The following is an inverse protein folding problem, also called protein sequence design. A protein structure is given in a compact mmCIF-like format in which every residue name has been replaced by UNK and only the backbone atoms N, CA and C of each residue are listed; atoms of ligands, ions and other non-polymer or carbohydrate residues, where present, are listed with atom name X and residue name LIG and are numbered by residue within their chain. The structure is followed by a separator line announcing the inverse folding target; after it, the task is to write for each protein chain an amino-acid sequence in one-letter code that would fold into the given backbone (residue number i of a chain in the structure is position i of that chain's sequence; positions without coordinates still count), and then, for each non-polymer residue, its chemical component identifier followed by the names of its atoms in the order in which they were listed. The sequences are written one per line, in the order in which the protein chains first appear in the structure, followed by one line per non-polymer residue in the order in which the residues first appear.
data_IF_979044889189
#
_entry.id   IF_979044889189
#
_cell.length_a   1.000
_cell.length_b   1.000
_cell.length_c   1.000
_cell.angle_alpha   90.00
_cell.angle_beta   90.00
_cell.angle_gamma   90.00
#
_symmetry.space_group_name_H-M   'P 1'
#
loop_
_entity.id
_entity.type
_entity.pdbx_description
1 polymer ?
#
# COMPACT_ATOMS: atom_id res chain seq x y z
N UNK A 1 33.59 -6.21 -15.28
CA UNK A 1 32.23 -6.53 -14.11
C UNK A 1 32.92 -5.51 -12.92
N UNK A 2 32.24 -4.25 -12.38
CA UNK A 2 32.21 -3.50 -11.32
C UNK A 2 31.59 -4.67 -9.94
N UNK A 3 32.26 -4.75 -9.03
CA UNK A 3 31.38 -5.32 -7.72
C UNK A 3 30.37 -4.88 -7.41
N UNK A 4 29.39 -5.91 -7.20
CA UNK A 4 28.30 -5.36 -6.62
C UNK A 4 28.51 -4.91 -5.48
N UNK A 5 28.08 -3.67 -4.92
CA UNK A 5 27.98 -2.95 -3.80
C UNK A 5 27.09 -3.56 -2.80
N UNK A 6 28.25 -5.12 -2.59
CA UNK A 6 27.75 -5.69 -1.40
C UNK A 6 27.47 -4.83 -0.09
N UNK A 7 28.70 -4.28 0.34
CA UNK A 7 29.16 -3.41 1.52
C UNK A 7 27.89 -2.73 2.07
N UNK A 8 27.13 -1.74 1.25
CA UNK A 8 26.49 -1.30 1.52
C UNK A 8 24.90 -1.94 1.99
N UNK A 9 24.89 -2.86 1.03
CA UNK A 9 23.44 -3.82 1.13
C UNK A 9 23.39 -4.50 2.46
N UNK A 10 24.78 -5.21 2.76
CA UNK A 10 24.95 -5.53 4.12
C UNK A 10 24.95 -5.01 5.04
N UNK A 11 25.45 -4.11 5.35
CA UNK A 11 25.14 -3.15 6.38
C UNK A 11 23.65 -2.60 6.59
N UNK A 12 23.24 -2.60 5.26
CA UNK A 12 21.56 -2.16 5.42
C UNK A 12 21.00 -3.59 5.99
N UNK A 13 21.12 -4.56 5.16
CA UNK A 13 20.27 -5.60 6.36
C UNK A 13 20.72 -5.91 7.48
N UNK A 14 21.80 -5.74 7.90
CA UNK A 14 22.69 -5.61 9.61
C UNK A 14 21.48 -4.55 10.32
N UNK A 15 21.57 -3.48 9.75
CA UNK A 15 20.74 -2.20 10.11
C UNK A 15 19.30 -2.32 10.19
N UNK A 16 18.48 -2.91 9.18
CA UNK A 16 17.31 -3.65 9.10
C UNK A 16 16.73 -4.68 9.92
N UNK A 17 17.71 -5.59 10.81
CA UNK A 17 17.79 -6.36 11.54
C UNK A 17 17.57 -6.34 12.97
N UNK A 18 18.56 -5.60 13.13
CA UNK A 18 18.23 -4.45 14.55
C UNK A 18 17.09 -3.86 14.47
N UNK A 19 16.38 -2.89 13.54
CA UNK A 19 15.44 -2.55 13.37
C UNK A 19 14.34 -3.08 13.54
N UNK A 20 14.51 -4.77 13.26
CA UNK A 20 13.37 -5.21 13.46
C UNK A 20 12.78 -5.89 14.68
N UNK A 21 14.04 -6.69 15.43
CA UNK A 21 14.38 -6.44 17.04
C UNK A 21 13.81 -4.85 17.53
N UNK A 22 14.19 -4.03 17.37
CA UNK A 22 13.87 -2.31 17.87
C UNK A 22 11.61 -2.56 18.30
N UNK A 23 11.67 -2.29 16.89
CA UNK A 23 10.19 -2.48 16.21
C UNK A 23 9.34 -3.47 17.03
N UNK A 24 10.06 -4.93 17.11
CA UNK A 24 9.67 -5.76 18.36
C UNK A 24 9.52 -5.73 19.93
N UNK A 25 10.25 -5.00 19.75
CA UNK A 25 10.79 -4.40 21.92
C UNK A 25 10.03 -3.23 21.98
N UNK A 26 9.66 -2.22 21.04
CA UNK A 26 9.33 -0.64 21.02
C UNK A 26 7.92 -0.65 21.32
N UNK A 27 7.18 -1.20 20.04
CA UNK A 27 5.83 -1.17 20.49
C UNK A 27 4.50 -1.89 21.19
N UNK A 28 5.57 -2.98 22.69
CA UNK A 28 4.90 -3.20 23.58
C UNK A 28 5.00 -2.24 24.49
N UNK A 29 6.34 -1.65 24.73
CA UNK A 29 7.24 -0.56 24.98
C UNK A 29 6.59 0.71 25.16
N UNK A 30 5.84 1.15 24.53
CA UNK A 30 4.97 2.54 24.33
C UNK A 30 3.36 2.00 24.21
N UNK A 31 2.98 0.86 24.57
CA UNK A 31 1.62 0.30 24.14
C UNK A 31 0.82 1.41 25.45
N UNK A 32 1.21 1.52 26.62
CA UNK A 32 0.55 2.47 27.66
C UNK A 32 0.59 3.47 27.53
N UNK A 33 1.04 4.05 26.72
CA UNK A 33 1.13 5.81 26.18
C UNK A 33 -0.03 6.08 25.19
N UNK A 34 0.17 5.10 24.41
CA UNK A 34 -0.65 5.14 23.58
C UNK A 34 -2.13 5.20 24.22
N UNK A 35 -2.56 3.78 25.39
CA UNK A 35 -3.39 3.97 25.84
C UNK A 35 -3.99 5.38 26.48
N UNK A 36 -2.72 6.03 27.37
CA UNK A 36 -3.20 6.97 28.05
C UNK A 36 -3.66 8.25 27.06
N UNK A 37 -3.06 8.37 25.68
CA UNK A 37 -3.36 9.01 24.81
C UNK A 37 -4.18 9.21 23.83
N UNK A 38 -5.25 8.48 24.52
CA UNK A 38 -6.41 7.69 23.96
C UNK A 38 -6.90 7.32 21.89
N UNK A 39 -5.20 6.82 21.99
CA UNK A 39 -4.92 6.14 20.45
C UNK A 39 -4.94 4.95 20.59
N UNK A 40 -6.28 4.34 20.78
CA UNK A 40 -6.89 2.80 20.43
C UNK A 40 -8.29 2.33 20.06
N UNK A 41 -8.44 1.57 19.44
CA UNK A 41 -9.96 1.38 19.17
C UNK A 41 -10.42 -0.23 19.31
N UNK A 42 -11.71 -0.35 19.47
CA UNK A 42 -12.28 -1.60 19.62
C UNK A 42 -11.84 -2.43 18.43
N UNK A 43 -11.56 -4.18 18.50
CA UNK A 43 -11.59 -5.17 17.60
C UNK A 43 -12.78 -5.41 17.09
N UNK A 44 -13.71 -4.94 15.99
CA UNK A 44 -15.43 -4.67 15.50
C UNK A 44 -15.30 -6.25 15.05
N UNK A 45 -14.39 -7.20 15.04
CA UNK A 45 -14.79 -8.54 14.26
C UNK A 45 -14.46 -9.79 15.38
N UNK A 46 -14.41 -9.16 16.92
CA UNK A 46 -14.32 -9.99 18.25
C UNK A 46 -15.30 -9.74 18.89
N UNK A 47 -15.88 -10.43 19.74
CA UNK A 47 -16.48 -10.20 21.22
C UNK A 47 -16.01 -9.51 22.00
N UNK A 48 -15.01 -9.42 22.44
CA UNK A 48 -13.91 -8.40 23.25
C UNK A 48 -13.75 -7.11 22.88
N UNK A 49 -14.36 -6.33 23.94
CA UNK A 49 -14.62 -4.57 23.25
C UNK A 49 -13.30 -4.18 24.62
N UNK A 50 -11.88 -4.61 24.53
CA UNK A 50 -10.79 -4.23 24.77
C UNK A 50 -10.20 -3.15 24.23
N UNK A 51 -9.80 -2.54 24.71
CA UNK A 51 -9.22 -1.49 24.27
C UNK A 51 -7.78 -1.81 23.23
N UNK A 52 -7.41 -1.50 22.18
CA UNK A 52 -6.36 -2.27 21.63
C UNK A 52 -5.60 -0.77 20.50
N UNK A 53 -4.15 -0.77 21.25
CA UNK A 53 -3.67 0.38 20.74
C UNK A 53 -3.36 0.77 19.19
N UNK A 54 -3.78 1.92 18.87
CA UNK A 54 -3.74 2.11 17.03
C UNK A 54 -2.95 3.19 16.97
N UNK A 55 -2.67 3.35 15.73
CA UNK A 55 -1.52 3.82 15.57
C UNK A 55 -0.08 3.41 15.25
N UNK A 56 -0.29 2.16 15.51
CA UNK A 56 1.55 1.82 15.97
C UNK A 56 2.01 1.41 14.48
N UNK A 57 1.86 1.99 13.80
CA UNK A 57 2.60 2.13 11.99
C UNK A 57 3.51 2.89 12.63
N UNK A 58 3.25 4.33 13.44
CA UNK A 58 4.25 5.23 13.75
C UNK A 58 5.66 4.65 14.46
N UNK A 59 5.70 3.91 15.29
CA UNK A 59 6.61 3.61 15.83
C UNK A 59 7.55 2.05 14.71
N UNK A 60 7.36 1.91 13.61
CA UNK A 60 7.79 1.02 12.75
C UNK A 60 8.13 1.56 12.38
N UNK A 61 7.28 3.27 11.58
CA UNK A 61 7.88 4.43 11.10
C UNK A 61 9.11 4.71 11.36
N UNK A 62 9.42 5.19 12.80
CA UNK A 62 10.28 6.05 13.44
C UNK A 62 11.53 5.34 13.23
N UNK A 63 11.51 3.72 13.36
CA UNK A 63 12.43 3.03 13.51
C UNK A 63 13.03 2.92 12.26
N UNK A 64 12.38 2.68 11.22
CA UNK A 64 12.49 2.65 9.82
C UNK A 64 13.51 4.24 9.07
N UNK A 65 12.76 5.27 9.81
CA UNK A 65 13.77 5.88 9.89
C UNK A 65 15.32 6.91 9.87
N UNK A 66 14.85 6.07 11.59
CA UNK A 66 16.30 5.97 12.36
C UNK A 66 17.56 4.82 11.13
N UNK A 67 16.82 4.02 11.33
CA UNK A 67 17.78 2.95 10.33
C UNK A 67 18.28 3.71 8.84
N UNK A 68 17.36 4.40 8.55
CA UNK A 68 17.65 4.89 7.19
C UNK A 68 18.71 6.22 7.09
N UNK A 69 18.35 6.91 8.51
CA UNK A 69 18.88 8.42 8.63
C UNK A 69 20.12 7.73 9.25
N UNK A 70 20.74 6.33 9.65
CA UNK A 70 22.37 6.36 10.20
C UNK A 70 23.00 5.25 8.92
N UNK A 71 21.67 4.64 7.88
CA UNK A 71 22.52 4.28 6.61
C UNK A 71 22.93 5.36 5.46
N UNK A 72 22.28 7.01 5.33
CA UNK A 72 22.75 7.41 4.75
C UNK A 72 24.23 7.74 4.21
N UNK A 73 25.15 7.78 5.11
CA UNK A 73 26.58 8.22 4.43
C UNK A 73 27.29 6.82 4.09
N UNK A 74 26.24 5.65 4.11
CA UNK A 74 26.90 4.09 3.41
C UNK A 74 27.00 4.11 2.30
N UNK A 75 26.10 4.11 1.38
CA UNK A 75 26.31 4.59 0.06
C UNK A 75 27.67 5.27 -0.81
N UNK A 76 27.86 5.94 0.32
CA UNK A 76 28.73 7.18 -0.55
C UNK A 76 30.46 6.95 0.74
N UNK A 77 30.21 5.67 1.52
CA UNK A 77 31.56 5.62 2.05
C UNK A 77 32.91 5.52 1.12
N UNK A 78 32.98 5.26 0.19
CA UNK A 78 34.46 5.52 -0.77
C UNK A 78 34.64 6.94 -0.95
N UNK A 79 33.71 8.17 -0.76
CA UNK A 79 34.05 9.14 -0.92
C UNK A 79 34.25 10.05 0.48
N UNK A 80 34.12 9.11 1.27
CA UNK A 80 34.64 9.44 2.97
C UNK A 80 35.87 9.14 3.37
N UNK A 81 36.40 7.60 3.39
CA UNK A 81 37.47 6.87 3.00
C UNK A 81 38.71 6.59 1.89
N UNK A 82 38.05 6.78 1.03
CA UNK A 82 39.09 6.69 -0.27
C UNK A 82 39.23 8.40 -0.09
N UNK A 83 40.52 8.92 -0.34
CA UNK A 83 40.66 10.38 -0.33
C UNK A 83 40.20 10.74 -2.04
N UNK A 84 39.74 10.15 -2.90
CA UNK A 84 39.86 10.12 -3.82
C UNK A 84 38.74 10.04 -5.11
N UNK A 85 37.49 10.48 -3.99
CA UNK A 85 36.48 11.17 -4.37
C UNK A 85 36.79 12.74 -5.59
N UNK A 86 36.74 12.75 -6.87
CA UNK A 86 36.78 13.97 -7.45
C UNK A 86 35.74 14.85 -7.45
N UNK A 87 34.53 14.29 -7.33
CA UNK A 87 33.00 14.69 -6.72
C UNK A 87 32.56 14.06 -6.18
N UNK A 88 31.67 14.62 -5.26
CA UNK A 88 30.72 13.80 -4.36
C UNK A 88 29.20 13.62 -5.25
N UNK A 89 28.62 12.47 -5.08
CA UNK A 89 27.36 12.18 -6.16
C UNK A 89 26.31 12.75 -5.53
N UNK A 90 26.22 14.34 -5.90
CA UNK A 90 24.99 15.33 -5.17
C UNK A 90 23.32 14.30 -5.70
N UNK A 91 23.40 13.69 -7.04
CA UNK A 91 22.44 12.98 -7.39
C UNK A 91 21.54 12.07 -7.10
N UNK A 92 22.29 10.87 -6.48
CA UNK A 92 21.95 10.06 -5.65
C UNK A 92 21.76 10.13 -4.46
N UNK A 93 22.68 11.73 -3.77
CA UNK A 93 22.25 12.34 -2.49
C UNK A 93 20.88 12.51 -1.88
N UNK A 94 20.87 12.92 -3.06
CA UNK A 94 19.43 14.43 -3.45
C UNK A 94 18.06 13.34 -3.66
N UNK A 95 18.44 12.36 -4.58
CA UNK A 95 17.56 10.88 -4.40
C UNK A 95 17.17 10.46 -2.85
N UNK A 96 18.10 10.33 -2.12
CA UNK A 96 17.85 9.84 -1.07
C UNK A 96 17.08 9.87 0.29
N UNK A 97 17.72 11.90 0.16
CA UNK A 97 17.02 12.53 1.30
C UNK A 97 15.73 12.86 0.83
N UNK A 98 15.68 13.52 -0.49
CA UNK A 98 14.17 13.89 -1.03
C UNK A 98 13.18 12.87 -0.86
N UNK A 99 13.68 11.32 -0.97
CA UNK A 99 12.74 10.37 -0.44
C UNK A 99 12.26 9.95 1.00
N UNK A 100 13.61 10.13 1.73
CA UNK A 100 12.98 10.52 2.95
C UNK A 100 12.16 11.27 3.91
N UNK A 101 12.44 12.55 2.67
CA UNK A 101 11.72 13.76 3.06
C UNK A 101 10.28 13.64 2.71
N UNK A 102 9.90 12.81 1.61
CA UNK A 102 8.55 12.26 0.84
C UNK A 102 8.14 11.53 2.34
N UNK A 103 8.64 10.34 2.82
CA UNK A 103 8.59 8.92 3.61
C UNK A 103 7.89 9.90 4.80
N UNK A 104 9.09 10.68 5.62
CA UNK A 104 9.02 11.27 6.54
C UNK A 104 7.33 12.08 7.12
N UNK A 105 7.47 13.13 5.84
CA UNK A 105 6.31 13.65 5.59
C UNK A 105 4.87 12.59 5.94
N UNK A 106 4.91 11.90 5.11
CA UNK A 106 3.86 11.04 4.99
C UNK A 106 3.70 9.92 5.88
N UNK A 107 4.80 9.49 7.09
CA UNK A 107 4.47 8.72 8.57
C UNK A 107 3.54 10.41 9.37
N UNK A 108 4.28 11.17 9.62
CA UNK A 108 3.77 12.68 9.81
C UNK A 108 2.41 12.28 9.83
N UNK A 109 1.80 13.04 8.38
CA UNK A 109 0.21 13.18 7.68
C UNK A 109 -0.28 11.95 8.72
N UNK A 110 -0.12 10.68 8.34
CA UNK A 110 -0.64 9.27 8.67
C UNK A 110 -1.27 9.41 10.00
N UNK A 111 -0.06 10.14 10.61
CA UNK A 111 -0.28 9.56 12.47
C UNK A 111 -1.00 10.89 12.80
N UNK A 112 -1.04 12.39 12.20
CA UNK A 112 -1.95 13.51 12.44
C UNK A 112 -2.99 12.93 11.89
N UNK A 113 -3.38 12.34 10.83
CA UNK A 113 -4.77 11.43 10.62
C UNK A 113 -5.38 10.82 11.27
N UNK A 114 -4.78 9.49 12.26
CA UNK A 114 -5.43 8.58 13.15
C UNK A 114 -5.74 9.70 14.56
N UNK A 115 -5.08 11.06 14.60
CA UNK A 115 -4.72 11.34 15.77
C UNK A 115 -5.93 12.70 15.77
N UNK A 116 -6.50 13.33 14.34
CA UNK A 116 -7.38 14.12 14.09
C UNK A 116 -8.77 13.94 13.62
N UNK A 117 -8.61 12.56 12.69
CA UNK A 117 -10.02 11.96 12.38
C UNK A 117 -10.20 12.90 11.08
N UNK A 118 -9.49 13.54 10.14
CA UNK A 118 -8.94 14.13 9.24
C UNK A 118 -10.34 13.63 7.75
N UNK A 119 -11.21 14.67 7.48
CA UNK A 119 -12.23 14.56 6.42
C UNK A 119 -11.20 13.56 5.14
N UNK A 120 -11.86 13.23 4.49
CA UNK A 120 -12.04 12.41 3.16
C UNK A 120 -11.00 13.06 2.45
N UNK A 121 -11.19 14.04 2.05
CA UNK A 121 -10.91 15.19 1.14
C UNK A 121 -9.25 15.45 1.38
N UNK A 122 -8.95 15.70 2.80
CA UNK A 122 -7.44 15.67 3.03
C UNK A 122 -6.72 13.91 2.87
N UNK A 123 -7.32 13.05 2.88
CA UNK A 123 -6.77 11.67 2.38
C UNK A 123 -6.38 12.00 1.11
N UNK A 124 -7.07 12.68 0.03
CA UNK A 124 -6.16 13.19 -0.93
C UNK A 124 -5.37 14.05 -1.22
N UNK A 125 -5.83 15.33 -0.56
CA UNK A 125 -4.45 16.01 -0.53
C UNK A 125 -2.82 16.20 0.02
N UNK A 126 -3.34 15.62 1.15
CA UNK A 126 -1.74 15.14 1.96
C UNK A 126 -1.06 14.60 1.34
N UNK A 127 -1.69 13.32 0.84
CA UNK A 127 -0.86 12.40 -0.45
C UNK A 127 -0.10 13.62 -1.34
N UNK A 128 -1.03 14.04 -2.02
CA UNK A 128 -0.39 15.04 -3.11
C UNK A 128 0.67 15.81 -2.49
N UNK A 129 0.50 16.75 -1.59
CA UNK A 129 1.12 17.54 -0.74
C UNK A 129 2.75 16.61 -0.47
N UNK A 130 2.46 15.79 0.40
CA UNK A 130 3.80 15.00 0.63
C UNK A 130 4.62 14.45 -0.53
N UNK A 131 4.11 14.29 -1.57
CA UNK A 131 4.98 13.53 -2.87
C UNK A 131 5.27 15.15 -3.60
N UNK A 132 5.31 16.18 -3.02
CA UNK A 132 6.20 17.51 -3.59
C UNK A 132 7.87 16.65 -4.14
N UNK A 133 8.04 16.50 -2.55
CA UNK A 133 9.70 16.36 -2.59
C UNK A 133 10.18 15.55 -3.78
N UNK A 134 9.69 14.44 -4.00
CA UNK A 134 9.73 13.45 -5.20
C UNK A 134 9.46 13.50 -6.34
N UNK A 135 8.64 14.81 -6.36
CA UNK A 135 8.61 14.98 -8.06
C UNK A 135 9.34 16.33 -8.48
N UNK A 136 10.08 17.29 -7.18
CA UNK A 136 11.14 17.83 -7.23
C UNK A 136 12.67 17.20 -7.58
N UNK A 137 12.91 16.25 -6.95
CA UNK A 137 14.08 15.48 -7.04
C UNK A 137 14.25 14.67 -8.61
N UNK A 138 12.16 14.05 -9.09
CA UNK A 138 12.45 13.76 -10.35
C UNK A 138 12.53 14.56 -11.27
N UNK A 139 12.35 15.88 -11.24
CA UNK A 139 12.21 16.79 -12.23
C UNK A 139 13.76 17.32 -12.12
N UNK A 140 14.79 17.16 -11.26
CA UNK A 140 16.15 18.13 -11.42
C UNK A 140 16.76 17.01 -11.37
N UNK A 141 16.93 15.73 -11.50
CA UNK A 141 17.77 14.47 -11.66
C UNK A 141 17.18 13.83 -12.91
N UNK A 142 16.32 13.35 -13.26
CA UNK A 142 16.28 12.56 -14.82
C UNK A 142 15.10 13.22 -15.47
N UNK A 143 13.79 14.30 -15.37
CA UNK A 143 13.34 14.79 -16.32
C UNK A 143 12.40 14.11 -17.31
N UNK A 144 12.60 12.79 -17.50
CA UNK A 144 12.14 12.20 -18.47
C UNK A 144 10.61 11.89 -18.30
N UNK A 145 9.46 13.14 -19.49
CA UNK A 145 8.01 13.10 -19.56
C UNK A 145 7.64 11.58 -20.47
N UNK A 146 8.76 11.23 -21.32
CA UNK A 146 7.97 10.26 -22.07
C UNK A 146 7.78 8.77 -21.89
N UNK A 147 6.72 8.23 -22.16
CA UNK A 147 6.62 6.82 -21.88
C UNK A 147 6.55 6.23 -23.24
N UNK A 148 6.74 4.95 -23.07
CA UNK A 148 6.70 3.86 -23.85
C UNK A 148 5.31 3.05 -24.26
N UNK A 149 4.83 3.25 -25.35
CA UNK A 149 3.47 3.00 -25.57
C UNK A 149 2.85 1.70 -25.30
N UNK A 150 2.55 0.60 -24.92
CA UNK A 150 2.13 -0.39 -25.18
C UNK A 150 1.53 -1.20 -26.43
N UNK A 151 1.87 -2.00 -27.20
CA UNK A 151 1.07 -2.52 -27.99
C UNK A 151 0.08 -2.11 -29.05
N UNK A 152 -0.59 -2.66 -28.14
CA UNK A 152 -2.83 -2.46 -28.44
C UNK A 152 -2.43 -1.08 -28.77
N UNK A 153 -2.27 0.09 -28.01
CA UNK A 153 -2.53 1.89 -27.92
C UNK A 153 -1.62 2.37 -29.56
N UNK A 154 -0.68 1.68 -29.87
CA UNK A 154 0.60 2.39 -30.63
C UNK A 154 -0.29 2.96 -31.76
N UNK A 155 -1.26 2.50 -32.59
CA UNK A 155 -1.79 2.75 -33.69
C UNK A 155 -2.74 3.77 -33.30
N UNK A 156 -2.70 4.38 -32.21
CA UNK A 156 -3.61 5.72 -31.95
C UNK A 156 -2.63 6.88 -31.22
N UNK A 157 -1.70 6.17 -31.08
CA UNK A 157 -0.35 7.54 -29.71
C UNK A 157 0.74 7.42 -29.86
N UNK A 158 1.11 6.29 -31.00
CA UNK A 158 2.34 6.76 -31.34
C UNK A 158 3.19 5.23 -30.63
N UNK A 159 4.56 5.16 -30.65
CA UNK A 159 5.56 4.06 -30.02
C UNK A 159 5.82 5.02 -28.43
N UNK A 160 6.08 6.28 -28.66
CA UNK A 160 6.65 7.27 -27.49
C UNK A 160 5.84 8.61 -27.43
N UNK A 161 5.06 8.25 -26.48
CA UNK A 161 4.01 9.79 -26.14
C UNK A 161 4.82 10.73 -24.83
N UNK A 162 5.16 11.70 -24.97
CA UNK A 162 5.20 12.51 -24.10
C UNK A 162 4.60 13.25 -23.11
N UNK A 163 3.73 13.05 -22.27
CA UNK A 163 2.96 13.35 -21.29
C UNK A 163 3.10 14.60 -20.38
N UNK A 164 4.20 15.32 -19.93
CA UNK A 164 4.96 16.54 -20.25
C UNK A 164 4.31 16.68 -18.75
N UNK A 165 3.54 17.61 -18.23
CA UNK A 165 2.59 17.49 -17.11
C UNK A 165 1.95 17.12 -16.18
N UNK A 166 1.48 15.66 -17.63
CA UNK A 166 0.17 14.93 -16.73
C UNK A 166 1.41 13.26 -16.48
N UNK A 167 2.66 13.21 -16.49
CA UNK A 167 3.33 12.59 -16.01
C UNK A 167 3.60 12.93 -14.71
N UNK A 168 3.81 14.21 -14.07
CA UNK A 168 3.66 14.34 -12.85
C UNK A 168 2.85 14.34 -12.21
N UNK A 169 1.35 14.61 -13.07
CA UNK A 169 0.01 14.23 -12.15
C UNK A 169 0.17 13.12 -11.84
N UNK A 170 0.55 12.21 -12.77
CA UNK A 170 0.40 10.53 -12.76
C UNK A 170 1.08 10.19 -11.25
N UNK A 171 2.35 10.80 -11.16
CA UNK A 171 3.43 10.37 -9.99
C UNK A 171 2.76 11.06 -9.19
N UNK A 172 2.29 11.84 -9.06
CA UNK A 172 1.40 12.31 -7.55
C UNK A 172 0.09 11.71 -6.88
N UNK A 173 -0.48 11.59 -8.07
CA UNK A 173 -1.53 10.53 -7.64
C UNK A 173 -1.25 9.11 -7.84
N UNK A 174 -0.03 8.94 -7.86
CA UNK A 174 0.35 7.05 -7.84
C UNK A 174 0.67 7.00 -6.18
N UNK A 175 1.37 7.90 -5.67
CA UNK A 175 1.26 7.56 -4.30
C UNK A 175 -0.03 8.39 -3.55
N UNK A 176 -0.96 9.13 -3.87
CA UNK A 176 -1.83 9.21 -3.34
C UNK A 176 -3.03 7.51 -3.37
N UNK A 177 -2.67 7.23 -4.31
CA UNK A 177 -3.34 5.89 -4.83
C UNK A 177 -2.69 4.51 -3.75
N UNK A 178 -1.21 4.42 -3.91
CA UNK A 178 -0.67 3.41 -2.87
C UNK A 178 -1.07 3.24 -1.57
N UNK A 179 -1.30 4.47 -0.95
CA UNK A 179 -1.66 4.99 0.41
C UNK A 179 -3.38 4.70 0.93
N UNK A 180 -3.96 5.14 -0.50
CA UNK A 180 -5.37 4.61 -0.03
C UNK A 180 -5.69 3.51 -0.59
N UNK A 181 -5.06 2.34 -1.34
CA UNK A 181 -5.19 1.71 -1.63
C UNK A 181 -5.38 0.57 -1.02
N UNK A 182 -4.36 0.46 -0.08
CA UNK A 182 -4.13 -0.22 0.99
C UNK A 182 -5.03 -0.17 2.02
N UNK A 183 -5.14 1.22 2.17
CA UNK A 183 -6.24 1.46 3.60
C UNK A 183 -7.49 1.35 3.43
N UNK A 184 -7.73 1.02 2.27
CA UNK A 184 -9.60 0.54 2.46
C UNK A 184 -9.69 -0.98 1.72
N UNK A 185 -8.35 -1.83 1.74
CA UNK A 185 -8.31 -2.58 1.47
C UNK A 185 -7.95 -3.58 3.22
N UNK A 186 -8.21 -3.07 3.95
CA UNK A 186 -7.49 -3.14 5.47
C UNK A 186 -9.45 -4.04 6.34
N UNK A 187 -9.20 -3.52 7.69
CA UNK A 187 -9.89 -4.46 8.83
C UNK A 187 -10.55 -5.81 9.33
N UNK A 188 -9.10 -6.51 9.02
CA UNK A 188 -9.54 -7.66 9.46
C UNK A 188 -7.85 -8.23 9.98
N UNK A 189 -7.45 -8.74 10.76
CA UNK A 189 -6.00 -8.69 12.11
C UNK A 189 -5.13 -8.99 11.01
N UNK A 190 -4.27 -8.52 10.62
CA UNK A 190 -3.15 -8.58 10.03
C UNK A 190 -2.78 -8.56 8.54
N UNK A 191 -3.90 -7.53 7.64
CA UNK A 191 -4.17 -7.51 6.67
C UNK A 191 -3.15 -6.38 5.83
N UNK A 192 -3.29 -4.93 6.67
CA UNK A 192 -2.67 -4.11 6.08
C UNK A 192 -0.89 -4.43 6.27
N UNK A 193 -0.40 -4.51 7.22
CA UNK A 193 0.81 -4.87 6.77
C UNK A 193 1.52 -6.35 6.48
N UNK A 194 0.24 -6.77 6.59
CA UNK A 194 0.86 -8.82 5.38
C UNK A 194 0.58 -8.38 4.45
N UNK A 195 -0.08 -7.49 3.33
CA UNK A 195 -0.42 -7.45 2.14
C UNK A 195 0.97 -6.36 2.00
N UNK A 196 1.50 -5.70 2.36
CA UNK A 196 2.60 -4.41 2.51
C UNK A 196 3.62 -5.80 2.69
N UNK A 197 4.00 -6.15 3.27
CA UNK A 197 5.06 -7.16 3.25
C UNK A 197 5.54 -8.21 1.92
N UNK A 198 3.92 -8.63 1.96
CA UNK A 198 4.14 -9.48 0.44
C UNK A 198 4.17 -8.64 -0.70
N UNK A 199 4.10 -7.27 -1.05
CA UNK A 199 4.37 -6.30 -1.95
C UNK A 199 5.92 -6.14 -1.83
N UNK A 200 6.62 -5.79 -0.59
CA UNK A 200 7.73 -5.41 -0.93
C UNK A 200 8.84 -6.54 -0.65
N UNK A 201 7.96 -7.65 -0.18
CA UNK A 201 9.13 -9.13 -0.83
C UNK A 201 9.18 -9.16 -2.50
N UNK A 202 8.32 -9.01 -2.89
CA UNK A 202 8.10 -8.94 -4.17
C UNK A 202 9.01 -8.11 -5.37
N UNK A 203 8.83 -6.96 -4.65
CA UNK A 203 9.72 -6.12 -5.21
C UNK A 203 10.85 -5.77 -4.88
N UNK A 204 11.56 -6.42 -3.57
CA UNK A 204 13.19 -7.01 -3.69
C UNK A 204 13.42 -8.30 -4.33
N UNK A 205 12.33 -9.10 -4.21
CA UNK A 205 12.82 -10.04 -5.29
C UNK A 205 13.40 -9.43 -6.59
N UNK A 206 12.38 -8.79 -7.07
CA UNK A 206 12.24 -7.85 -8.38
C UNK A 206 13.60 -7.53 -8.69
N UNK A 207 13.82 -6.34 -7.61
CA UNK A 207 15.17 -5.67 -7.89
C UNK A 207 16.36 -7.56 -7.61
N UNK A 208 16.08 -7.47 -6.94
CA UNK A 208 17.48 -8.77 -7.08
C UNK A 208 17.79 -9.77 -8.34
N UNK A 209 16.08 -9.59 -9.32
CA UNK A 209 16.20 -10.46 -10.34
C UNK A 209 16.90 -9.33 -11.48
N UNK A 210 16.96 -8.24 -11.27
CA UNK A 210 16.94 -6.92 -12.26
C UNK A 210 18.59 -6.43 -11.77
N UNK A 211 19.62 -6.70 -10.46
CA UNK A 211 20.64 -5.79 -10.74
C UNK A 211 21.64 -7.11 -11.13
N UNK A 212 21.33 -7.76 -12.22
CA UNK A 212 22.23 -7.85 -13.26
C UNK A 212 22.13 -7.76 -14.51
N UNK A 213 20.35 -6.63 -15.05
CA UNK A 213 19.82 -5.87 -15.92
C UNK A 213 20.85 -4.05 -16.02
N UNK A 214 20.34 -3.91 -17.06
CA UNK A 214 20.68 -2.05 -17.33
C UNK A 214 20.69 -0.95 -16.31
N UNK A 215 19.72 -1.13 -15.70
CA UNK A 215 19.07 -0.62 -14.80
C UNK A 215 19.25 -0.58 -13.12
N UNK A 216 20.52 -1.51 -12.98
CA UNK A 216 21.16 -1.40 -11.62
C UNK A 216 20.93 -0.92 -11.04
N UNK A 217 21.24 0.52 -10.87
CA UNK A 217 21.67 1.56 -9.65
C UNK A 217 20.14 2.21 -9.30
N UNK A 218 19.13 2.00 -10.23
CA UNK A 218 17.47 2.09 -9.48
C UNK A 218 17.33 0.92 -8.72
N UNK A 219 17.43 -0.23 -8.96
CA UNK A 219 17.15 -1.55 -8.34
C UNK A 219 18.16 -1.31 -6.85
N UNK A 220 19.57 -1.05 -7.00
CA UNK A 220 20.28 -0.68 -5.50
C UNK A 220 19.49 0.50 -4.52
N UNK A 221 18.96 1.13 -5.23
CA UNK A 221 18.24 2.72 -4.57
C UNK A 221 16.83 2.09 -3.73
N UNK A 222 16.45 1.20 -4.86
CA UNK A 222 14.84 0.54 -4.06
C UNK A 222 15.26 -0.44 -3.22
N UNK A 223 16.40 -1.18 -3.16
CA UNK A 223 16.61 -2.20 -2.09
C UNK A 223 16.68 -1.47 -0.92
N UNK A 224 17.23 -0.46 -0.88
CA UNK A 224 17.85 0.60 0.59
C UNK A 224 16.79 0.77 1.13
N UNK A 225 15.84 1.59 0.29
CA UNK A 225 14.45 1.49 1.28
C UNK A 225 13.14 0.13 1.22
N UNK A 226 13.49 -0.56 0.35
CA UNK A 226 12.86 -2.06 0.84
C UNK A 226 13.22 -2.51 1.76
N UNK A 227 14.46 -3.16 2.11
CA UNK A 227 14.94 -4.11 3.06
C UNK A 227 14.50 -3.61 4.46
N UNK A 228 14.62 -2.24 5.18
CA UNK A 228 14.76 -1.56 5.69
C UNK A 228 12.45 -1.81 6.02
N UNK A 229 11.93 -1.29 5.10
CA UNK A 229 10.56 -1.49 5.11
C UNK A 229 10.18 -2.70 5.57
N UNK A 230 10.46 -3.70 4.97
CA UNK A 230 10.03 -5.03 5.21
C UNK A 230 10.69 -5.82 6.18
N UNK A 231 11.72 -5.73 7.15
CA UNK A 231 11.95 -5.69 8.54
C UNK A 231 11.14 -5.01 9.32
N UNK A 232 10.87 -3.85 9.17
CA UNK A 232 10.29 -2.73 10.41
C UNK A 232 8.90 -3.33 10.56
N UNK A 233 8.27 -3.63 8.77
CA UNK A 233 6.89 -3.96 8.82
C UNK A 233 6.92 -5.55 9.51
N UNK A 234 7.34 -6.33 9.21
CA UNK A 234 7.39 -7.75 9.97
C UNK A 234 7.39 -7.28 11.58
N UNK A 235 7.81 -7.00 12.57
CA UNK A 235 7.93 -6.25 13.93
C UNK A 235 6.61 -5.73 14.01
N UNK A 236 5.85 -5.13 13.22
CA UNK A 236 4.58 -4.56 13.51
C UNK A 236 4.05 -5.61 12.81
N UNK A 237 3.87 -6.74 12.20
CA UNK A 237 3.18 -7.70 12.33
C UNK A 237 3.02 -8.96 13.02
N UNK A 238 4.22 -9.06 13.78
CA UNK A 238 4.64 -10.22 15.04
C UNK A 238 3.24 -9.63 15.74
N UNK A 239 2.97 -7.98 16.24
CA UNK A 239 2.08 -7.40 17.52
C UNK A 239 0.40 -7.81 16.11
N UNK A 240 0.95 -7.38 15.57
CA UNK A 240 -0.57 -6.96 14.64
C UNK A 240 -1.31 -8.61 14.00
N UNK A 241 -0.51 -9.65 14.17
CA UNK A 241 -1.03 -10.58 13.47
C UNK A 241 -2.26 -11.56 14.50
N UNK A 242 -3.15 -12.15 13.69
CA UNK A 242 -4.23 -12.12 14.66
C UNK A 242 -3.44 -13.29 15.87
N UNK A 243 -4.52 -13.23 17.18
CA UNK A 243 -5.46 -12.03 17.50
C UNK A 243 -4.62 -10.66 17.80
N UNK A 244 -4.98 -9.65 17.30
CA UNK A 244 -4.13 -8.43 17.29
C UNK A 244 -4.00 -8.26 18.60
N UNK A 245 -2.63 -7.91 18.95
CA UNK A 245 -2.50 -6.78 19.76
C UNK A 245 -2.33 -5.26 19.57
N UNK A 246 -2.22 -4.98 18.61
CA UNK A 246 -2.05 -3.30 18.58
C UNK A 246 -2.86 -3.30 16.58
N UNK A 247 -2.95 -2.22 16.47
CA UNK A 247 -3.81 -1.71 15.00
C UNK A 247 -2.11 -0.89 14.80
N UNK A 248 -2.22 -0.90 13.47
CA UNK A 248 -0.87 -0.57 12.54
C UNK A 248 -1.95 1.42 12.24
N UNK A 249 -2.82 1.48 12.33
CA UNK A 249 -3.87 2.85 11.72
C UNK A 249 -3.29 3.83 10.39
N UNK A 250 -3.97 4.33 10.19
CA UNK A 250 -3.29 5.46 8.90
C UNK A 250 -2.17 5.95 8.50
N UNK A 251 -1.64 5.95 9.88
CA UNK A 251 0.01 6.16 9.69
C UNK A 251 0.87 5.20 8.97
N UNK A 252 0.66 3.44 9.12
CA UNK A 252 1.03 2.97 8.37
C UNK A 252 0.77 2.63 6.51
N UNK A 253 -0.77 2.49 6.34
CA UNK A 253 -1.04 2.89 5.25
C UNK A 253 -0.53 3.94 4.29
N UNK A 254 -0.13 4.91 5.08
CA UNK A 254 0.59 6.01 4.02
C UNK A 254 1.58 6.01 4.20
N UNK A 255 2.27 5.27 5.36
CA UNK A 255 4.06 5.51 5.34
C UNK A 255 4.24 4.31 4.01
N UNK A 256 3.11 2.61 4.26
CA UNK A 256 3.71 1.88 3.18
C UNK A 256 3.84 2.55 1.93
N UNK A 257 2.54 3.41 1.41
CA UNK A 257 1.83 3.15 0.15
C UNK A 257 3.13 4.16 -0.32
N UNK A 258 3.04 5.09 0.39
CA UNK A 258 4.58 6.55 0.02
C UNK A 258 5.76 5.77 -0.26
N UNK A 259 6.20 4.92 0.58
CA UNK A 259 6.92 4.13 0.42
C UNK A 259 7.57 3.19 -0.84
N UNK A 260 6.13 2.73 -0.93
CA UNK A 260 6.04 2.06 -2.47
C UNK A 260 6.16 2.85 -3.88
N UNK A 261 5.35 4.21 -3.48
CA UNK A 261 5.35 5.15 -4.76
C UNK A 261 6.68 5.63 -4.76
N UNK A 262 8.01 6.10 -4.10
CA UNK A 262 8.95 6.34 -4.13
C UNK A 262 10.04 5.64 -4.63
N UNK A 263 9.69 4.20 -4.21
CA UNK A 263 11.03 3.46 -4.96
C UNK A 263 10.55 3.48 -6.48
N UNK A 264 8.81 3.13 -7.18
CA UNK A 264 8.73 2.67 -8.32
C UNK A 264 9.14 4.30 -9.12
N UNK A 265 8.54 5.23 -8.47
CA UNK A 265 8.95 6.32 -8.95
C UNK A 265 10.40 6.67 -9.70
N UNK A 266 11.10 6.86 -8.22
CA UNK A 266 13.12 7.04 -8.86
C UNK A 266 13.29 5.69 -9.07
N UNK A 267 13.06 4.27 -8.59
CA UNK A 267 13.48 2.98 -10.13
C UNK A 267 12.79 2.83 -10.71
N UNK A 268 11.66 4.26 -11.41
CA UNK A 268 11.52 3.94 -12.63
C UNK A 268 11.01 2.57 -13.39
N UNK A 269 10.28 1.73 -11.97
CA UNK A 269 9.37 0.22 -12.12
C UNK A 269 8.01 0.56 -12.08
N UNK A 270 7.51 1.72 -11.81
CA UNK A 270 5.85 2.30 -11.51
C UNK A 270 5.09 1.27 -12.01
N UNK A 271 5.19 0.89 -12.95
CA UNK A 271 4.47 -0.07 -14.41
C UNK A 271 4.49 -1.61 -13.71
N UNK A 272 5.52 -2.11 -12.99
CA UNK A 272 6.03 -3.58 -12.45
C UNK A 272 5.02 -3.28 -11.38
N UNK A 273 5.38 -2.04 -10.02
CA UNK A 273 5.17 -1.83 -9.15
C UNK A 273 3.66 -2.10 -8.98
N UNK A 274 2.66 -1.44 -10.07
CA UNK A 274 1.24 -1.34 -9.82
C UNK A 274 0.87 -2.89 -10.29
N UNK A 275 1.48 -3.41 -11.23
CA UNK A 275 1.02 -5.35 -11.17
C UNK A 275 1.37 -5.91 -9.66
N UNK A 276 2.51 -5.41 -8.61
CA UNK A 276 1.95 -5.98 -7.75
C UNK A 276 0.96 -5.65 -6.44
N UNK A 277 0.02 -4.94 -7.09
CA UNK A 277 -0.97 -3.86 -6.48
C UNK A 277 -1.75 -4.53 -6.77
N UNK A 278 -2.17 -5.84 -7.62
CA UNK A 278 -3.07 -6.21 -8.66
C UNK A 278 -4.33 -6.41 -7.21
N UNK A 279 -4.17 -6.97 -5.98
CA UNK A 279 -5.55 -7.29 -5.38
C UNK A 279 -5.68 -5.60 -4.79
N UNK A 280 -5.09 -4.94 -4.89
CA UNK A 280 -5.70 -3.32 -4.60
C UNK A 280 -6.23 -2.79 -5.43
N UNK A 281 -5.81 -2.69 -6.59
CA UNK A 281 -6.43 -2.42 -7.74
C UNK A 281 -7.60 -3.13 -7.92
N UNK A 282 -7.55 -4.40 -8.03
CA UNK A 282 -9.10 -5.44 -7.95
C UNK A 282 -10.29 -4.04 -6.55
N UNK A 283 -10.05 -4.56 -5.34
CA UNK A 283 -10.63 -3.75 -4.44
C UNK A 283 -10.78 -2.37 -4.39
N UNK A 284 -9.86 -1.81 -5.19
CA UNK A 284 -10.23 -0.08 -5.38
C UNK A 284 -11.69 -0.03 -6.29
N UNK A 285 -11.54 -0.75 -7.78
CA UNK A 285 -11.94 -0.45 -9.06
C UNK A 285 -13.84 -1.46 -8.25
N UNK A 286 -13.55 -2.31 -7.90
CA UNK A 286 -14.97 -3.03 -6.94
C UNK A 286 -15.21 -1.88 -5.96
N UNK A 287 -14.91 -0.82 -5.33
CA UNK A 287 -15.22 -0.35 -4.23
C UNK A 287 -15.73 1.26 -5.10
N UNK A 288 -15.38 1.46 -5.92
CA UNK A 288 -15.65 2.91 -6.63
C UNK A 288 -17.21 3.15 -6.58
N UNK A 289 -18.11 2.09 -6.65
CA UNK A 289 -19.38 2.56 -6.59
C UNK A 289 -19.74 3.33 -5.46
N UNK A 290 -19.43 2.84 -4.60
CA UNK A 290 -19.42 3.12 -3.06
C UNK A 290 -18.46 3.96 -2.20
N UNK A 291 -17.33 3.82 -3.14
CA UNK A 291 -16.43 5.39 -2.53
C UNK A 291 -16.79 6.52 -3.50
N UNK A 292 -17.43 6.51 -4.69
CA UNK A 292 -18.20 7.54 -5.17
C UNK A 292 -19.77 8.01 -4.55
N UNK A 293 -20.15 7.37 -3.97
CA UNK A 293 -21.31 7.54 -2.97
C UNK A 293 -22.44 7.27 -4.16
N UNK A 294 -22.11 6.61 -5.27
CA UNK A 294 -23.06 6.33 -6.11
C UNK A 294 -24.41 5.30 -5.81
N UNK A 295 -23.73 4.28 -5.10
CA UNK A 295 -24.46 3.42 -4.21
C UNK A 295 -24.16 3.29 -2.74
N UNK A 296 -25.11 3.87 -1.88
CA UNK A 296 -24.76 4.17 -0.26
C UNK A 296 -23.23 3.49 0.18
N UNK A 297 -22.48 4.31 1.15
CA UNK A 297 -21.55 3.87 1.62
C UNK A 297 -21.45 3.93 2.82
N UNK A 298 -21.44 2.81 3.35
CA UNK A 298 -21.71 2.77 5.40
C UNK A 298 -20.19 3.23 5.78
N UNK A 299 -19.85 3.88 6.94
CA UNK A 299 -18.95 4.35 7.09
C UNK A 299 -17.97 3.20 7.61
N UNK A 300 -18.17 1.76 7.54
CA UNK A 300 -17.79 0.56 7.80
C UNK A 300 -17.87 -0.79 6.99
N UNK A 301 -16.87 -0.72 6.38
CA UNK A 301 -17.44 -2.00 5.25
C UNK A 301 -16.56 -3.37 5.91
N UNK A 302 -15.68 -3.90 6.78
CA UNK A 302 -15.53 -4.83 7.19
C UNK A 302 -17.02 -5.79 7.52
N UNK A 303 -16.59 -7.37 7.35
CA UNK A 303 -17.47 -8.35 7.42
C UNK A 303 -17.68 -8.00 9.06
N UNK A 304 -18.96 -8.93 8.85
CA UNK A 304 -19.49 -8.94 10.68
C UNK A 304 -19.25 -10.39 10.89
N UNK A 305 -19.02 -10.62 12.25
CA UNK A 305 -18.41 -12.00 13.19
C UNK A 305 -20.53 -12.16 13.50
N UNK A 306 -20.53 -13.31 13.24
CA UNK A 306 -21.54 -14.24 13.97
C UNK A 306 -20.78 -14.49 15.21
N UNK A 307 -21.70 -14.39 16.22
CA UNK A 307 -21.44 -14.59 17.64
C UNK A 307 -21.41 -16.08 17.60
N UNK A 308 -22.41 -17.14 17.19
CA UNK A 308 -22.79 -18.22 17.43
C UNK A 308 -21.91 -19.30 16.58
N UNK A 309 -21.06 -18.98 15.46
CA UNK A 309 -20.10 -19.36 14.70
C UNK A 309 -18.66 -19.32 14.60
N UNK A 310 -18.51 -17.92 15.72
CA UNK A 310 -17.50 -17.96 15.67
C UNK A 310 -16.47 -17.25 14.10
N UNK A 311 -17.10 -17.27 13.35
CA UNK A 311 -16.92 -16.79 12.08
C UNK A 311 -16.97 -15.72 11.29
N UNK A 312 -16.30 -14.78 10.47
CA UNK A 312 -16.54 -13.40 9.28
C UNK A 312 -17.75 -14.29 8.62
N UNK A 313 -18.63 -13.39 8.90
CA UNK A 313 -20.01 -13.31 7.15
C UNK A 313 -19.73 -12.15 6.69
N UNK A 314 -20.37 -11.73 5.26
CA UNK A 314 -20.09 -10.60 4.52
C UNK A 314 -21.40 -9.79 5.87
N UNK A 315 -20.98 -8.39 5.65
CA UNK A 315 -21.71 -7.07 5.63
C UNK A 315 -22.31 -6.33 4.61
N UNK A 316 -23.56 -5.96 5.02
CA UNK A 316 -24.56 -5.47 3.93
C UNK A 316 -24.78 -3.77 4.05
N UNK A 317 -25.18 -3.18 2.91
CA UNK A 317 -25.58 -1.97 2.97
C UNK A 317 -27.25 -1.83 2.68
N UNK A 318 -27.76 -1.78 3.62
CA UNK A 318 -29.40 -1.66 3.24
C UNK A 318 -30.03 0.40 3.40
N UNK A 319 -30.71 0.66 1.93
CA UNK A 319 -31.23 1.25 1.34
C UNK A 319 -32.55 1.72 0.92
N UNK A 320 -33.23 2.91 0.74
CA UNK A 320 -34.58 2.81 -0.13
C UNK A 320 -34.33 2.73 -1.25
N UNK A 321 -34.75 1.51 -2.29
CA UNK A 321 -34.85 1.22 -3.37
C UNK A 321 -34.90 2.70 -4.38
N UNK A 322 -35.90 3.18 -4.18
CA UNK A 322 -36.30 4.51 -4.61
C UNK A 322 -35.23 5.52 -4.64
N UNK A 323 -34.58 5.53 -3.23
CA UNK A 323 -33.50 6.59 -3.71
C UNK A 323 -32.34 6.55 -3.71
N UNK A 324 -32.01 5.38 -4.91
CA UNK A 324 -30.89 5.17 -5.77
C UNK A 324 -30.89 5.95 -7.15
N UNK A 325 -29.93 6.96 -7.39
CA UNK A 325 -29.98 7.52 -8.45
C UNK A 325 -30.30 6.41 -9.85
N UNK A 326 -30.49 7.23 -11.39
CA UNK A 326 -30.51 6.31 -12.50
C UNK A 326 -29.45 5.46 -13.07
N UNK A 327 -27.97 6.26 -12.58
CA UNK A 327 -26.70 5.53 -12.95
C UNK A 327 -26.33 4.61 -11.69
N UNK A 328 -26.58 4.43 -10.21
CA UNK A 328 -26.81 3.44 -9.54
C UNK A 328 -27.00 2.32 -9.41
N UNK A 329 -28.54 2.35 -10.39
CA UNK A 329 -29.92 1.59 -10.47
C UNK A 329 -29.18 0.53 -11.88
N UNK A 330 -28.36 1.63 -12.46
CA UNK A 330 -27.73 0.68 -13.96
C UNK A 330 -26.41 -0.66 -13.28
N UNK A 331 -26.26 0.53 -12.40
CA UNK A 331 -24.56 -0.31 -11.96
C UNK A 331 -25.28 -1.32 -11.06
N UNK A 332 -26.37 -1.47 -10.31
CA UNK A 332 -26.47 -2.50 -9.44
C UNK A 332 -27.12 -3.60 -10.22
N UNK A 333 -27.88 -3.37 -11.67
CA UNK A 333 -28.22 -4.41 -12.24
C UNK A 333 -27.18 -4.86 -13.10
N UNK A 334 -26.12 -4.51 -13.24
CA UNK A 334 -24.45 -4.83 -13.95
C UNK A 334 -23.64 -5.77 -13.16
N UNK A 335 -23.64 -5.14 -11.78
CA UNK A 335 -23.36 -6.02 -10.80
C UNK A 335 -23.94 -7.13 -10.21
N UNK A 336 -25.31 -7.08 -10.78
CA UNK A 336 -26.02 -8.29 -10.32
C UNK A 336 -25.91 -9.05 -11.44
N UNK A 337 -25.82 -8.93 -12.53
CA UNK A 337 -25.83 -10.01 -13.71
C UNK A 337 -24.49 -10.41 -14.02
N UNK A 338 -23.53 -9.62 -13.48
CA UNK A 338 -22.12 -10.13 -13.02
C UNK A 338 -21.99 -11.48 -11.80
N UNK A 339 -23.30 -11.28 -11.09
CA UNK A 339 -22.95 -12.14 -9.74
C UNK A 339 -21.60 -11.55 -9.28
N UNK A 340 -21.56 -10.51 -8.76
CA UNK A 340 -20.04 -9.75 -8.26
C UNK A 340 -21.05 -9.60 -6.81
N UNK A 341 -22.10 -9.08 -6.89
CA UNK A 341 -22.92 -8.40 -5.87
C UNK A 341 -24.04 -9.63 -5.43
N UNK A 342 -23.82 -9.63 -3.73
CA UNK A 342 -25.38 -10.61 -3.32
C UNK A 342 -26.29 -9.11 -3.16
N UNK A 343 -27.13 -9.27 -3.53
CA UNK A 343 -28.66 -8.85 -3.96
C UNK A 343 -29.48 -8.63 -2.98
N UNK A 344 -30.40 -8.56 -2.00
CA UNK A 344 -31.40 -8.88 -1.24
C UNK A 344 -32.55 -7.70 -1.07
N UNK A 345 -33.54 -8.41 -1.96
CA UNK A 345 -34.60 -7.13 -2.23
C UNK A 345 -35.85 -7.29 -0.81
N UNK A 346 -36.53 -6.64 -0.14
CA UNK A 346 -37.31 -6.63 1.12
C UNK A 346 -38.50 -5.15 1.16
N UNK A 347 -39.03 -5.27 1.78
CA UNK A 347 -39.40 -4.44 2.28
C UNK A 347 -40.07 -4.35 3.29
N UNK A 348 -40.13 -3.17 4.07
CA UNK A 348 -40.61 -2.90 5.71
C UNK A 348 -41.57 -1.83 5.77
N UNK A 349 -41.54 -1.09 7.16
CA UNK A 349 -42.51 -0.22 7.36
C UNK A 349 -42.53 1.77 6.55
N UNK A 350 -40.96 1.19 5.97
CA UNK A 350 -40.82 2.11 5.48
C UNK A 350 -40.80 1.96 3.61
N UNK A 351 -41.32 0.95 3.55
CA UNK A 351 -41.44 0.93 1.95
C UNK A 351 -40.44 -0.23 1.35
N UNK A 352 -40.45 -0.65 0.17
CA UNK A 352 -39.40 -0.83 -0.84
C UNK A 352 -37.55 -0.61 -0.18
N UNK A 353 -36.78 -1.51 0.26
CA UNK A 353 -35.22 -1.55 0.44
C UNK A 353 -34.78 -2.89 -0.25
N UNK A 354 -33.53 -2.05 -1.02
CA UNK A 354 -32.06 -3.01 -1.39
C UNK A 354 -31.39 -3.53 -0.50
N UNK A 355 -31.05 -4.54 0.00
CA UNK A 355 -29.69 -4.86 0.76
C UNK A 355 -28.99 -5.15 -0.09
N UNK A 356 -27.22 -4.58 -0.68
CA UNK A 356 -26.38 -5.13 -0.99
C UNK A 356 -25.49 -5.70 -0.28
N UNK A 357 -24.67 -6.45 -0.77
CA UNK A 357 -23.06 -6.88 0.31
C UNK A 357 -21.94 -5.67 -0.04
N UNK A 358 -21.72 -4.93 0.91
CA UNK A 358 -20.81 -3.94 0.77
C UNK A 358 -19.18 -4.42 -0.07
N UNK A 359 -18.85 -3.63 -1.08
CA UNK A 359 -18.12 -3.59 -2.30
C UNK A 359 -16.83 -4.05 -1.89
N UNK A 360 -16.54 -4.83 -1.67
CA UNK A 360 -14.71 -4.58 -1.17
C UNK A 360 -14.40 -6.27 -1.36
N UNK A 361 -12.66 -6.42 -1.83
CA UNK A 361 -12.19 -7.68 -1.81
C UNK A 361 -12.63 -9.17 -0.65
N UNK A 362 -12.95 -7.88 0.39
CA UNK A 362 -12.57 -8.87 1.47
C UNK A 362 -14.17 -9.71 1.95
N UNK A 363 -14.93 -9.03 0.88
CA UNK A 363 -16.64 -9.27 1.25
C UNK A 363 -16.87 -10.35 -0.05
N UNK A 364 -15.94 -10.32 -0.92
CA UNK A 364 -16.13 -11.15 -2.49
C UNK A 364 -15.62 -12.34 -1.95
N UNK A 365 -14.33 -12.40 -1.07
CA UNK A 365 -14.01 -13.78 -0.81
C UNK A 365 -14.93 -14.54 -0.26
N UNK A 366 -15.61 -13.76 1.22
CA UNK A 366 -16.32 -14.76 1.85
C UNK A 366 -17.71 -14.96 1.22
N UNK A 367 -18.08 -13.92 -0.20
CA UNK A 367 -19.25 -14.45 -0.69
C UNK A 367 -18.89 -15.78 -1.67
N UNK A 368 -17.54 -16.11 -2.08
CA UNK A 368 -17.15 -16.99 -3.04
C UNK A 368 -16.98 -18.25 -1.89
N UNK A 369 -16.35 -18.23 -0.92
CA UNK A 369 -16.00 -19.43 -0.34
C UNK A 369 -17.20 -19.69 1.36
N UNK A 370 -17.94 -18.86 1.79
CA UNK A 370 -18.80 -18.64 2.36
C UNK A 370 -18.12 -18.59 3.52
N UNK A 371 -18.59 -18.01 5.16
CA UNK A 371 -18.72 -17.68 6.29
C UNK A 371 -16.75 -18.41 6.91
N UNK A 372 -16.09 -17.74 7.17
CA UNK A 372 -14.80 -18.24 7.26
C UNK A 372 -14.41 -17.04 8.81
N UNK A 373 -13.35 -18.23 8.86
CA UNK A 373 -12.22 -17.85 10.40
C UNK A 373 -11.64 -16.43 10.05
N UNK A 374 -11.50 -15.48 10.69
CA UNK A 374 -10.83 -14.19 10.47
C UNK A 374 -9.41 -14.43 10.11
N UNK A 375 -7.92 -15.49 10.81
CA UNK A 375 -7.30 -15.70 10.69
C UNK A 375 -7.04 -16.41 9.22
N UNK A 376 -8.35 -17.11 8.87
CA UNK A 376 -8.06 -17.94 7.62
C UNK A 376 -8.36 -16.91 6.65
N UNK A 377 -9.23 -15.85 6.52
CA UNK A 377 -9.82 -15.30 6.12
C UNK A 377 -8.20 -14.02 5.25
N UNK A 378 -7.64 -13.39 6.38
CA UNK A 378 -6.24 -12.75 6.45
C UNK A 378 -5.10 -13.94 5.48
N UNK A 379 -5.09 -14.82 5.78
CA UNK A 379 -4.14 -15.85 5.10
C UNK A 379 -4.68 -15.95 3.84
N UNK A 380 -5.90 -16.16 3.45
CA UNK A 380 -6.52 -16.44 2.23
C UNK A 380 -6.32 -15.43 1.02
N UNK A 381 -6.55 -13.80 1.98
CA UNK A 381 -6.10 -12.87 1.21
C UNK A 381 -4.86 -12.80 0.79
N UNK A 382 -3.52 -13.11 1.72
CA UNK A 382 -2.34 -12.90 1.54
C UNK A 382 -1.99 -14.17 0.58
N UNK A 383 -2.65 -15.19 0.08
CA UNK A 383 -2.34 -15.78 -0.59
C UNK A 383 -2.84 -15.53 -2.29
N UNK A 384 -4.08 -15.16 -1.87
CA UNK A 384 -4.47 -14.02 -3.26
C UNK A 384 -3.20 -12.83 -3.63
N UNK A 385 -2.82 -12.31 -3.08
CA UNK A 385 -1.50 -10.87 -3.15
C UNK A 385 -0.42 -12.03 -3.40
N UNK A 386 0.05 -13.48 -2.92
CA UNK A 386 1.35 -13.95 -3.62
C UNK A 386 0.72 -14.27 -4.95
N UNK A 387 -0.14 -14.85 -5.45
CA UNK A 387 -0.68 -14.96 -6.42
C UNK A 387 -0.74 -14.01 -7.47
N UNK A 388 -1.13 -13.06 -6.95
CA UNK A 388 -1.23 -11.31 -7.95
C UNK A 388 0.05 -11.32 -8.82
N UNK A 389 1.37 -11.53 -7.11
CA UNK A 389 2.70 -10.81 -7.86
C UNK A 389 3.01 -12.30 -8.45
N UNK A 390 2.89 -13.45 -8.32
CA UNK A 390 3.45 -14.23 -9.31
C UNK A 390 2.86 -14.13 -10.79
N UNK A 391 1.60 -13.54 -11.13
CA UNK A 391 1.26 -12.87 -12.31
C UNK A 391 1.66 -12.36 -12.79
N UNK A 392 2.09 -10.68 -12.04
CA UNK A 392 2.87 -9.76 -12.04
C UNK A 392 4.47 -10.39 -12.83
N UNK A 393 5.17 -11.30 -11.78
CA UNK A 393 6.11 -11.78 -12.43
C UNK A 393 5.65 -12.57 -14.07
N UNK A 394 4.77 -13.47 -14.24
CA UNK A 394 4.48 -13.78 -14.92
C UNK A 394 4.64 -12.79 -16.17
N UNK A 395 4.01 -11.40 -16.36
CA UNK A 395 3.54 -10.87 -16.66
C UNK A 395 5.09 -10.06 -17.33
N UNK A 396 6.20 -9.76 -16.73
CA UNK A 396 6.98 -9.08 -16.62
C UNK A 396 8.29 -9.74 -17.25
N UNK A 397 8.13 -11.39 -16.74
CA UNK A 397 9.28 -11.68 -17.80
C UNK A 397 9.33 -12.91 -18.63
N UNK A 398 7.94 -13.00 -19.11
CA UNK A 398 7.34 -13.97 -19.99
C UNK A 398 6.21 -13.41 -21.09
N UNK A 399 5.09 -11.88 -20.78
CA UNK A 399 4.39 -11.98 -21.14
C UNK A 399 4.58 -10.28 -21.90
N UNK A 400 5.51 -9.89 -21.46
CA UNK A 400 6.49 -8.38 -21.77
C UNK A 400 6.39 -8.03 -23.24
N UNK A 401 6.70 -9.23 -23.78
CA UNK A 401 6.95 -9.12 -25.61
C UNK A 401 5.95 -9.36 -26.07
N UNK A 402 4.77 -9.16 -25.70
CA UNK A 402 2.88 -9.14 -26.25
C UNK A 402 2.99 -7.79 -26.12
N UNK A 403 3.52 -6.83 -24.90
CA UNK A 403 3.01 -5.09 -24.55
C UNK A 403 4.27 -4.45 -25.17
N UNK A 404 5.52 -4.90 -25.23
CA UNK A 404 6.74 -4.23 -25.11
C UNK A 404 7.65 -4.75 -26.30
N UNK A 405 8.38 -4.17 -27.14
CA UNK A 405 9.11 -4.55 -28.02
C UNK A 405 11.11 -4.93 -26.87
N UNK A 406 10.89 -6.17 -26.41
CA UNK A 406 12.12 -6.28 -25.58
C UNK A 406 13.12 -7.68 -26.30
#
# INVERSE_FOLDING_TARGET
MEAWPAVPLLINLGGSLLGFLATLTLIPAFQDRFLAARLFGEDLNKASRRPIPEAQGVISGAVFLIILFCFIPVPFLRCFVEEQCAAFPHDEFVELIGSLLAICCMIFLGFADDVLNLRWRHKLLLPTMASLPLLMVYFTNFGNTTIVVPKPFRVLLGMHLDLGILYYVYMGMLAVFCTNAINILAGINGIEAGQSLVIAASIIIFNIVELNGDYRDDHIFSLYFMIPFFFTTLGLLYHNWYPSRVFVGDTFCYFAGMTFAVVGILGHFSKTMLLFFIPQVLNFLYSLPQLFHVIPCPRHRLPRLNPSTGKLEMSYSKFKTKSLSALGTNIMKAVKLLHVVDVRNGTDEDGEYTECNNMTLINFVIKLIGPTHERNLTLLLLLIQVLGSTIAFSVRYQLVRLFYDV
#
